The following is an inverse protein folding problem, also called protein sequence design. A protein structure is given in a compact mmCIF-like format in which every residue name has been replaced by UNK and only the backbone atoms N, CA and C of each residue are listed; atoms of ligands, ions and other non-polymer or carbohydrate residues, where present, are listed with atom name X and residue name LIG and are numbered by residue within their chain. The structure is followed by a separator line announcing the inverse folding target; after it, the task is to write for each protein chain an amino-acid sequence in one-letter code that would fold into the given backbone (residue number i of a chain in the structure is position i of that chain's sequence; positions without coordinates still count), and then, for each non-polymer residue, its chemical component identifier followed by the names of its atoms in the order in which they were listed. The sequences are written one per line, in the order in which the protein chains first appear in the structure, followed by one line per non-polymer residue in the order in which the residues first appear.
data_IF_114865084517
#
_entry.id   IF_114865084517
#
_cell.length_a   1.000
_cell.length_b   1.000
_cell.length_c   1.000
_cell.angle_alpha   90.00
_cell.angle_beta   90.00
_cell.angle_gamma   90.00
#
_symmetry.space_group_name_H-M   'P 1'
#
loop_
_entity.id
_entity.type
_entity.pdbx_description
1 polymer ?
#
# COMPACT_ATOMS: atom_id res chain seq x y z
N UNK A 1 43.09 43.28 -17.58
CA UNK A 1 42.24 42.97 -18.76
C UNK A 1 42.19 41.38 -18.07
N UNK A 2 41.21 41.09 -18.49
CA UNK A 2 40.78 39.33 -18.45
C UNK A 2 41.38 38.25 -18.08
N UNK A 3 40.44 37.67 -17.34
CA UNK A 3 39.12 36.84 -17.59
C UNK A 3 39.05 35.72 -16.31
N UNK A 4 37.82 35.42 -15.61
CA UNK A 4 37.76 34.56 -14.96
C UNK A 4 37.99 33.36 -15.18
N UNK A 5 38.06 32.08 -14.99
CA UNK A 5 37.39 30.84 -14.89
C UNK A 5 37.16 30.28 -13.66
N UNK A 6 35.93 29.75 -13.29
CA UNK A 6 34.98 28.76 -12.95
C UNK A 6 34.98 27.23 -13.63
N UNK A 7 35.52 26.48 -12.56
CA UNK A 7 35.40 25.22 -13.03
C UNK A 7 34.28 24.77 -12.06
N UNK A 8 33.43 24.28 -12.94
CA UNK A 8 32.18 23.77 -12.46
C UNK A 8 32.01 22.12 -11.90
N UNK A 9 31.89 21.37 -10.98
CA UNK A 9 31.81 20.03 -10.59
C UNK A 9 30.72 19.76 -11.31
N UNK A 10 30.78 18.98 -12.23
CA UNK A 10 29.66 18.21 -12.84
C UNK A 10 29.57 16.84 -12.46
N UNK A 11 28.83 16.67 -11.32
CA UNK A 11 28.04 15.71 -10.33
C UNK A 11 27.40 14.59 -11.60
N UNK A 12 27.87 13.78 -12.51
CA UNK A 12 27.26 13.00 -12.90
C UNK A 12 25.88 12.08 -11.99
N UNK A 13 24.84 12.94 -12.45
CA UNK A 13 23.38 11.72 -12.15
C UNK A 13 23.43 10.82 -12.52
N UNK A 14 23.63 9.93 -12.57
CA UNK A 14 23.48 8.45 -12.94
C UNK A 14 22.06 8.32 -12.57
N UNK A 15 21.50 8.22 -14.07
CA UNK A 15 19.95 7.92 -14.18
C UNK A 15 19.90 6.64 -13.61
N UNK A 16 19.12 6.05 -12.63
CA UNK A 16 17.95 5.28 -12.42
C UNK A 16 17.58 4.32 -13.25
N UNK A 17 17.60 4.40 -14.11
CA UNK A 17 16.82 3.81 -15.95
C UNK A 17 18.36 3.10 -16.45
N UNK A 18 19.51 3.22 -15.91
CA UNK A 18 20.58 2.45 -16.37
C UNK A 18 21.25 1.19 -15.81
N UNK A 19 20.63 1.57 -14.42
CA UNK A 19 20.89 0.48 -13.44
C UNK A 19 19.97 -0.51 -13.93
N UNK A 20 18.63 -0.45 -14.03
CA UNK A 20 17.73 -1.47 -14.55
C UNK A 20 18.07 -2.14 -15.65
N UNK A 21 18.50 -1.47 -16.66
CA UNK A 21 19.05 -2.26 -17.99
C UNK A 21 20.15 -3.02 -18.10
N UNK A 22 21.14 -2.51 -17.07
CA UNK A 22 22.35 -3.35 -16.84
C UNK A 22 21.66 -4.68 -15.63
N UNK A 23 19.99 -4.59 -14.87
CA UNK A 23 20.07 -5.85 -14.05
C UNK A 23 19.72 -6.75 -14.86
N UNK A 24 18.27 -6.19 -15.79
CA UNK A 24 18.11 -7.00 -17.03
C UNK A 24 18.93 -7.91 -17.90
N UNK A 25 20.25 -7.09 -18.06
CA UNK A 25 21.14 -8.05 -18.90
C UNK A 25 22.09 -8.80 -18.45
N UNK A 26 22.16 -8.90 -17.11
CA UNK A 26 22.43 -9.63 -16.23
C UNK A 26 21.73 -10.80 -15.84
N UNK A 27 20.37 -10.85 -15.79
CA UNK A 27 19.32 -11.74 -15.70
C UNK A 27 19.34 -12.29 -17.30
N UNK A 28 19.66 -11.74 -18.46
CA UNK A 28 19.29 -11.92 -19.72
C UNK A 28 20.81 -13.09 -19.97
N UNK A 29 21.62 -13.19 -19.22
CA UNK A 29 22.88 -13.92 -19.58
C UNK A 29 22.64 -15.12 -18.76
N UNK A 30 21.16 -15.47 -17.55
CA UNK A 30 21.07 -16.47 -16.87
C UNK A 30 20.01 -17.33 -17.76
N UNK A 31 19.07 -17.13 -18.60
CA UNK A 31 18.67 -17.41 -19.54
C UNK A 31 19.21 -17.75 -20.92
N UNK A 32 19.30 -18.80 -20.82
CA UNK A 32 19.52 -19.35 -22.12
C UNK A 32 18.68 -19.18 -23.02
N UNK A 33 19.09 -18.28 -23.98
CA UNK A 33 18.32 -18.12 -25.45
C UNK A 33 17.40 -18.82 -25.76
N UNK A 34 16.44 -18.98 -26.77
CA UNK A 34 15.67 -20.15 -27.31
C UNK A 34 16.74 -21.23 -27.81
N UNK A 35 16.53 -22.39 -28.19
CA UNK A 35 17.61 -23.02 -28.40
C UNK A 35 17.66 -22.79 -29.97
N UNK A 36 18.51 -23.20 -30.20
CA UNK A 36 19.08 -23.35 -32.46
C UNK A 36 17.98 -23.78 -32.71
N UNK A 37 17.64 -25.16 -32.34
CA UNK A 37 16.69 -25.46 -32.64
C UNK A 37 15.05 -24.79 -33.43
N UNK A 38 14.84 -24.61 -31.87
CA UNK A 38 13.44 -24.07 -31.97
C UNK A 38 13.80 -22.32 -33.33
N UNK A 39 14.99 -21.95 -33.04
CA UNK A 39 14.51 -20.98 -34.08
C UNK A 39 14.90 -21.47 -35.68
N UNK A 40 15.56 -22.36 -35.96
CA UNK A 40 15.33 -23.39 -36.81
C UNK A 40 14.14 -23.38 -37.82
N UNK A 41 12.96 -23.89 -36.81
CA UNK A 41 11.67 -23.97 -36.89
C UNK A 41 10.81 -23.07 -37.30
N UNK A 42 11.19 -22.07 -36.44
CA UNK A 42 10.88 -20.55 -36.24
C UNK A 42 10.93 -20.23 -37.90
N UNK A 43 11.89 -20.03 -38.03
CA UNK A 43 12.50 -19.53 -39.46
C UNK A 43 12.14 -19.80 -41.08
N UNK A 44 12.02 -21.29 -40.70
CA UNK A 44 11.44 -22.29 -41.78
C UNK A 44 9.76 -21.86 -42.05
N UNK A 45 9.09 -21.63 -41.16
CA UNK A 45 7.48 -21.84 -40.94
C UNK A 45 7.25 -20.24 -41.37
N UNK A 46 8.17 -19.23 -41.01
CA UNK A 46 7.74 -17.81 -41.26
C UNK A 46 8.38 -17.81 -43.28
N UNK A 47 9.27 -18.67 -43.33
CA UNK A 47 9.53 -18.60 -44.37
C UNK A 47 8.04 -19.43 -45.62
N UNK A 48 8.01 -20.26 -45.32
CA UNK A 48 6.74 -21.28 -45.57
C UNK A 48 5.50 -20.47 -45.58
N UNK A 49 5.15 -19.58 -44.68
CA UNK A 49 4.30 -18.81 -44.80
C UNK A 49 4.18 -17.48 -45.30
N UNK A 50 5.20 -16.87 -45.97
CA UNK A 50 5.66 -16.22 -46.84
C UNK A 50 5.78 -16.38 -48.34
N UNK A 51 6.12 -18.08 -48.23
CA UNK A 51 6.10 -18.59 -49.96
C UNK A 51 4.25 -18.76 -49.76
N UNK A 52 3.78 -19.53 -48.93
CA UNK A 52 2.26 -19.11 -49.31
C UNK A 52 1.23 -18.24 -49.88
N UNK A 53 1.96 -17.14 -49.31
CA UNK A 53 1.32 -15.41 -49.51
C UNK A 53 2.14 -14.94 -50.94
N UNK A 54 2.99 -15.62 -51.30
CA UNK A 54 3.37 -14.91 -52.59
C UNK A 54 2.54 -15.89 -54.15
N UNK A 55 1.42 -15.38 -53.99
CA UNK A 55 0.67 -15.70 -55.24
C UNK A 55 1.69 -15.00 -56.37
N UNK A 56 1.69 -15.83 -57.44
CA UNK A 56 2.62 -14.78 -58.47
C UNK A 56 1.04 -14.49 -59.59
N UNK A 57 1.57 -13.12 -59.70
CA UNK A 57 0.79 -11.98 -60.22
C UNK A 57 0.10 -12.65 -61.63
N UNK A 58 -0.85 -13.48 -61.63
CA UNK A 58 -1.54 -13.58 -63.15
C UNK A 58 -2.68 -13.49 -63.07
N UNK A 59 -3.23 -12.63 -62.91
CA UNK A 59 -5.23 -12.59 -63.25
C UNK A 59 -5.17 -10.67 -63.34
N UNK A 60 -5.86 -10.08 -64.37
CA UNK A 60 -6.42 -9.24 -64.22
C UNK A 60 -7.45 -9.21 -62.93
N UNK A 61 -7.35 -7.62 -62.53
CA UNK A 61 -8.21 -6.53 -61.34
C UNK A 61 -8.96 -7.26 -60.78
N UNK A 62 -9.75 -8.84 -60.80
CA UNK A 62 -10.62 -8.67 -59.19
C UNK A 62 -11.05 -7.78 -58.62
N UNK A 63 -11.80 -6.95 -58.56
CA UNK A 63 -12.72 -6.45 -57.17
C UNK A 63 -11.51 -6.51 -56.38
N UNK A 64 -10.64 -5.46 -55.34
CA UNK A 64 -10.16 -5.30 -54.41
C UNK A 64 -11.32 -4.97 -53.28
N UNK A 65 -11.28 -6.50 -52.44
CA UNK A 65 -11.51 -6.40 -51.05
C UNK A 65 -11.88 -5.10 -50.35
N UNK A 66 -12.70 -4.16 -50.15
CA UNK A 66 -12.81 -3.39 -49.31
C UNK A 66 -12.01 -3.49 -47.91
N UNK A 67 -10.82 -2.94 -47.85
CA UNK A 67 -10.11 -2.92 -46.63
C UNK A 67 -10.98 -2.20 -45.43
N UNK A 68 -11.79 -2.96 -44.67
CA UNK A 68 -12.83 -2.31 -44.37
C UNK A 68 -11.85 -1.69 -43.07
N UNK A 69 -11.35 0.07 -43.17
CA UNK A 69 -10.89 0.80 -42.45
C UNK A 69 -10.70 0.39 -41.02
N UNK A 70 -10.39 -0.58 -40.11
CA UNK A 70 -10.17 -1.19 -38.48
C UNK A 70 -10.25 0.15 -38.12
N UNK A 71 -11.54 0.35 -37.39
CA UNK A 71 -11.36 1.44 -36.85
C UNK A 71 -10.66 1.78 -35.71
N UNK A 72 -9.70 2.80 -35.58
CA UNK A 72 -8.49 2.73 -34.12
C UNK A 72 -9.39 2.14 -33.19
N UNK A 73 -10.37 2.69 -32.92
CA UNK A 73 -11.03 2.07 -31.86
C UNK A 73 -11.20 0.64 -31.03
N UNK A 74 -11.11 -0.11 -32.95
CA UNK A 74 -10.38 -1.95 -32.42
C UNK A 74 -9.13 -1.84 -32.00
N UNK A 75 -7.87 -1.10 -32.65
CA UNK A 75 -6.33 -1.24 -31.96
C UNK A 75 -6.65 -0.79 -30.20
N UNK A 76 -7.55 0.01 -29.69
CA UNK A 76 -7.30 0.52 -28.69
C UNK A 76 -8.56 -0.49 -27.48
N UNK A 77 -8.96 -1.12 -27.95
CA UNK A 77 -10.18 -2.31 -27.41
C UNK A 77 -9.48 -2.82 -26.16
N UNK A 78 -8.31 -3.53 -26.77
CA UNK A 78 -7.08 -4.47 -25.80
C UNK A 78 -6.83 -3.53 -24.11
N UNK A 79 -6.56 -2.31 -24.93
CA UNK A 79 -5.83 -1.19 -23.79
C UNK A 79 -7.17 -0.47 -22.96
N UNK A 80 -8.39 -0.70 -23.32
CA UNK A 80 -9.19 0.03 -22.04
C UNK A 80 -9.74 -1.16 -21.52
N UNK A 81 -10.18 -2.68 -21.95
CA UNK A 81 -10.26 -3.72 -21.34
C UNK A 81 -9.31 -3.57 -20.04
N UNK A 82 -7.85 -3.72 -20.89
CA UNK A 82 -6.62 -3.86 -19.75
C UNK A 82 -6.94 -2.58 -18.56
N UNK A 83 -7.51 -1.49 -19.34
CA UNK A 83 -7.36 -0.15 -18.06
C UNK A 83 -8.17 -0.46 -17.24
N UNK A 84 -9.63 -1.08 -17.93
CA UNK A 84 -10.76 -0.98 -16.66
C UNK A 84 -9.86 -2.06 -15.76
N UNK A 85 -9.59 -3.58 -16.13
CA UNK A 85 -9.49 -4.37 -15.03
C UNK A 85 -7.78 -4.06 -13.93
N UNK A 86 -7.44 -2.89 -14.36
CA UNK A 86 -6.49 -2.32 -13.24
C UNK A 86 -7.45 -1.56 -12.90
N UNK A 87 -8.06 -0.89 -13.32
CA UNK A 87 -8.79 -0.21 -12.79
C UNK A 87 -9.90 -1.03 -11.49
N UNK A 88 -10.65 -2.00 -12.13
CA UNK A 88 -11.61 -3.04 -11.36
C UNK A 88 -10.71 -3.62 -10.39
N UNK A 89 -9.17 -3.64 -10.90
CA UNK A 89 -8.41 -4.44 -9.36
C UNK A 89 -7.73 -3.56 -8.53
N UNK A 90 -7.60 -2.39 -9.12
CA UNK A 90 -7.07 -0.84 -8.32
C UNK A 90 -8.30 -0.38 -7.58
N UNK A 91 -9.40 0.01 -8.31
CA UNK A 91 -10.46 0.56 -7.47
C UNK A 91 -11.16 -0.34 -6.65
N UNK A 92 -10.93 -1.31 -6.19
CA UNK A 92 -11.26 -2.16 -5.49
C UNK A 92 -10.61 -2.19 -3.79
N UNK A 93 -9.04 -2.15 -4.58
CA UNK A 93 -7.88 -2.01 -4.06
C UNK A 93 -8.10 -1.18 -3.08
N UNK A 94 -8.61 0.47 -3.63
CA UNK A 94 -8.22 1.34 -2.32
C UNK A 94 -9.09 1.60 -0.91
N UNK A 95 -9.98 0.72 -0.52
CA UNK A 95 -10.66 0.29 0.33
C UNK A 95 -9.69 -0.61 1.38
N UNK A 96 -8.76 -1.50 0.85
CA UNK A 96 -7.84 -2.58 1.11
C UNK A 96 -6.84 -1.74 2.63
N UNK A 97 -6.81 -0.53 2.35
CA UNK A 97 -6.15 0.60 3.78
C UNK A 97 -7.09 1.37 4.77
N UNK A 98 -8.32 1.15 4.06
CA UNK A 98 -9.26 1.25 5.10
C UNK A 98 -9.69 0.22 6.00
N UNK A 99 -9.30 -0.92 5.67
CA UNK A 99 -10.07 -2.51 6.34
C UNK A 99 -10.11 -2.26 7.82
N UNK A 100 -11.13 -2.61 8.48
CA UNK A 100 -12.00 -2.90 10.01
C UNK A 100 -12.07 -3.81 10.23
N UNK A 101 -11.76 -4.31 11.52
CA UNK A 101 -12.15 -5.62 11.99
C UNK A 101 -13.18 -6.58 11.63
N UNK A 102 -13.42 -7.60 10.66
CA UNK A 102 -14.11 -8.48 10.34
C UNK A 102 -14.21 -8.21 8.97
N UNK A 103 -13.63 -7.47 8.49
CA UNK A 103 -12.90 -7.81 6.33
C UNK A 103 -11.93 -8.54 6.00
N UNK A 104 -12.18 -9.07 5.13
CA UNK A 104 -11.06 -10.22 4.07
C UNK A 104 -10.09 -9.74 4.56
N UNK A 105 -9.41 -8.20 4.28
CA UNK A 105 -8.55 -7.74 3.91
C UNK A 105 -7.47 -7.62 5.04
N UNK A 106 -8.42 -7.18 6.23
CA UNK A 106 -7.77 -6.54 7.40
C UNK A 106 -6.46 -7.72 7.93
N UNK A 107 -6.68 -9.12 8.01
CA UNK A 107 -5.36 -9.89 8.66
C UNK A 107 -4.34 -9.67 7.84
N UNK A 108 -4.51 -9.13 6.19
CA UNK A 108 -3.38 -8.55 5.52
C UNK A 108 -3.11 -7.04 5.91
N UNK A 109 -3.84 -6.13 6.43
CA UNK A 109 -3.36 -5.04 6.61
C UNK A 109 -2.46 -5.44 8.34
N UNK A 110 -2.95 -5.95 8.89
CA UNK A 110 -2.54 -6.27 10.38
C UNK A 110 -0.79 -7.02 9.99
N UNK A 111 -0.73 -7.85 9.20
CA UNK A 111 0.11 -8.14 8.90
C UNK A 111 1.44 -7.12 8.42
N UNK A 112 1.41 -6.27 7.41
CA UNK A 112 1.83 -5.62 7.08
C UNK A 112 2.31 -4.22 7.99
N UNK A 113 1.60 -3.81 8.56
CA UNK A 113 1.70 -3.41 10.25
C UNK A 113 2.57 -4.07 11.24
N UNK A 114 2.36 -5.13 11.07
CA UNK A 114 3.35 -5.92 12.48
C UNK A 114 5.03 -5.83 11.73
N UNK A 115 4.82 -5.89 10.50
CA UNK A 115 6.60 -5.95 9.88
C UNK A 115 7.26 -4.72 9.88
N UNK A 116 5.95 -4.02 9.83
CA UNK A 116 6.72 -2.19 9.69
C UNK A 116 7.17 -1.77 10.85
N UNK A 117 6.53 -2.62 11.97
CA UNK A 117 6.72 -2.33 13.26
C UNK A 117 7.79 -3.30 14.18
N UNK A 118 8.08 -4.27 13.25
CA UNK A 118 9.45 -5.14 14.02
C UNK A 118 10.54 -4.76 13.07
N UNK A 119 10.30 -4.06 12.59
CA UNK A 119 11.80 -3.30 12.19
C UNK A 119 12.11 -1.93 12.30
N UNK A 120 10.91 -1.25 13.00
CA UNK A 120 11.43 -0.23 13.67
C UNK A 120 11.84 0.09 15.33
N UNK A 121 12.96 0.49 15.64
CA UNK A 121 13.52 0.86 17.20
C UNK A 121 13.65 1.89 17.16
N UNK A 122 14.10 2.11 18.46
CA UNK A 122 13.70 3.29 19.27
C UNK A 122 12.52 4.39 19.26
N UNK A 123 12.68 5.25 19.05
CA UNK A 123 11.80 6.30 18.86
C UNK A 123 11.23 6.33 17.67
N UNK A 124 11.21 6.11 16.76
CA UNK A 124 10.65 5.45 15.52
C UNK A 124 9.44 4.49 15.61
N UNK A 125 9.75 3.32 16.69
CA UNK A 125 9.01 2.73 17.16
C UNK A 125 8.13 2.69 18.20
N UNK A 126 8.77 4.22 19.14
CA UNK A 126 7.78 4.55 19.25
C UNK A 126 6.42 5.38 18.79
N UNK A 127 6.71 6.20 17.65
CA UNK A 127 5.95 7.28 16.88
C UNK A 127 4.93 6.26 15.66
N UNK A 128 5.20 4.87 15.71
CA UNK A 128 4.64 3.84 15.00
C UNK A 128 3.66 3.26 15.95
N UNK A 129 4.01 2.99 17.05
CA UNK A 129 3.12 2.64 18.43
C UNK A 129 1.98 3.83 18.75
N UNK A 130 2.13 4.97 18.10
CA UNK A 130 1.34 6.39 18.47
C UNK A 130 0.23 6.26 17.28
N UNK A 131 0.32 5.99 16.12
CA UNK A 131 -0.18 5.59 15.02
C UNK A 131 -0.19 4.69 14.83
N UNK A 132 -0.51 3.47 15.35
CA UNK A 132 -0.81 1.96 15.19
C UNK A 132 -2.05 2.53 16.34
N UNK A 133 -1.97 3.07 17.57
CA UNK A 133 -3.03 3.46 18.66
C UNK A 133 -4.30 3.94 18.37
N UNK A 134 -3.70 5.60 17.04
CA UNK A 134 -4.72 6.18 16.52
C UNK A 134 -5.51 5.56 15.27
N UNK A 135 -4.67 4.48 14.65
CA UNK A 135 -5.76 3.84 13.82
C UNK A 135 -6.43 2.86 14.20
N UNK A 136 -6.46 1.92 15.53
CA UNK A 136 -7.26 1.44 16.38
C UNK A 136 -8.44 2.08 16.50
N UNK A 137 -8.35 3.32 17.23
CA UNK A 137 -9.09 4.04 17.48
C UNK A 137 -10.42 5.00 16.61
N UNK A 138 -9.77 4.91 15.31
CA UNK A 138 -10.63 4.92 14.23
C UNK A 138 -11.04 3.76 13.68
N UNK A 139 -10.99 2.63 14.15
CA UNK A 139 -11.09 1.17 13.49
C UNK A 139 -12.34 0.81 14.75
N UNK A 140 -12.04 1.42 15.90
CA UNK A 140 -12.95 1.43 17.17
C UNK A 140 -14.21 2.27 16.56
N UNK A 141 -14.14 3.25 16.53
CA UNK A 141 -15.15 4.23 15.67
C UNK A 141 -15.88 3.62 14.76
N UNK A 142 -15.27 3.15 13.51
CA UNK A 142 -15.88 2.79 12.94
C UNK A 142 -16.70 1.17 12.90
N UNK A 143 -16.74 0.60 14.35
CA UNK A 143 -17.27 -0.42 14.35
C UNK A 143 -18.27 -0.11 15.36
N UNK A 144 -18.28 1.30 16.29
CA UNK A 144 -19.13 1.97 16.76
C UNK A 144 -20.23 2.56 16.32
N UNK A 145 -20.16 2.87 15.23
CA UNK A 145 -21.20 3.84 14.29
C UNK A 145 -22.29 2.93 13.48
N UNK A 146 -22.07 1.44 14.01
CA UNK A 146 -23.46 0.51 12.97
C UNK A 146 -24.45 1.15 13.96
N UNK A 147 -25.31 1.03 13.64
CA UNK A 147 -26.51 1.02 14.83
C UNK A 147 -27.22 -0.17 15.60
N UNK A 148 -26.26 -1.28 14.54
CA UNK A 148 -27.53 -2.64 14.80
C UNK A 148 -26.95 -3.54 16.15
N UNK A 149 -27.04 -3.44 17.00
CA UNK A 149 -26.27 -4.81 18.05
C UNK A 149 -26.13 -6.01 17.40
N UNK A 150 -24.77 -6.55 17.56
CA UNK A 150 -24.14 -7.89 17.37
C UNK A 150 -23.41 -8.20 17.97
N UNK A 151 -23.31 -9.43 18.66
CA UNK A 151 -22.46 -9.65 19.74
C UNK A 151 -21.06 -10.03 18.77
N UNK A 152 -20.98 -10.13 17.74
CA UNK A 152 -19.92 -10.59 17.15
C UNK A 152 -19.02 -9.09 16.97
N UNK A 153 -20.31 -7.93 16.20
CA UNK A 153 -19.30 -6.49 16.46
C UNK A 153 -18.87 -6.43 17.97
N UNK A 154 -19.43 -6.29 18.93
CA UNK A 154 -19.13 -6.30 19.96
C UNK A 154 -17.60 -6.82 20.92
N UNK A 155 -17.87 -7.99 20.13
CA UNK A 155 -16.26 -8.61 20.66
C UNK A 155 -15.38 -7.91 20.02
N UNK A 156 -15.63 -7.70 18.38
CA UNK A 156 -14.46 -6.89 17.51
C UNK A 156 -13.56 -5.56 18.17
N UNK A 157 -15.00 -4.98 18.87
CA UNK A 157 -14.59 -3.60 19.71
C UNK A 157 -14.16 -4.20 20.34
N UNK A 158 -14.35 -4.69 21.65
CA UNK A 158 -13.29 -5.11 22.29
C UNK A 158 -12.25 -5.33 22.19
N UNK A 159 -11.39 -6.22 21.10
CA UNK A 159 -10.35 -6.49 20.88
C UNK A 159 -9.35 -5.70 19.98
N UNK A 160 -10.19 -4.63 19.67
CA UNK A 160 -9.83 -3.17 19.02
C UNK A 160 -9.70 -2.19 19.76
N UNK A 161 -10.29 -2.02 21.11
CA UNK A 161 -10.14 -1.59 22.26
C UNK A 161 -8.71 -1.60 23.33
N UNK A 162 -8.24 -3.12 23.35
CA UNK A 162 -7.76 -4.18 23.74
C UNK A 162 -6.02 -3.67 23.38
N UNK A 163 -6.23 -3.59 21.88
CA UNK A 163 -4.92 -3.71 20.61
C UNK A 163 -4.40 -1.90 20.79
N UNK A 164 -5.46 -0.95 20.93
CA UNK A 164 -5.51 0.03 20.76
C UNK A 164 -4.91 0.70 22.60
N UNK A 165 -5.19 0.01 23.63
CA UNK A 165 -4.92 0.35 24.61
C UNK A 165 -3.10 -0.09 25.08
N UNK A 166 -2.90 -1.66 24.34
CA UNK A 166 -1.77 -1.94 24.46
C UNK A 166 -0.62 -1.09 24.11
N UNK A 167 -0.65 -0.72 22.47
CA UNK A 167 0.08 0.19 21.79
C UNK A 167 0.06 1.58 22.14
N UNK A 168 -0.85 2.25 22.86
CA UNK A 168 -0.59 3.18 23.95
C UNK A 168 0.42 3.08 24.69
N UNK A 169 0.25 2.41 25.92
CA UNK A 169 0.83 2.00 26.90
C UNK A 169 2.49 1.62 26.14
N UNK A 170 2.20 0.88 25.09
CA UNK A 170 4.24 0.90 24.71
C UNK A 170 4.53 1.73 24.09
N UNK A 171 3.83 2.70 23.65
CA UNK A 171 4.24 3.98 23.17
C UNK A 171 4.45 5.02 24.20
N UNK A 172 3.67 5.58 25.04
CA UNK A 172 4.06 6.18 26.66
C UNK A 172 4.98 5.89 26.89
N UNK A 173 4.98 4.10 27.30
CA UNK A 173 6.04 3.63 28.32
C UNK A 173 7.49 3.75 27.59
N UNK A 174 7.53 3.98 26.04
CA UNK A 174 8.71 4.25 25.41
C UNK A 174 9.07 5.30 25.41
N UNK A 175 8.33 6.49 25.05
CA UNK A 175 8.76 7.93 25.18
C UNK A 175 9.11 8.49 26.48
N UNK A 176 8.23 8.45 27.71
CA UNK A 176 8.70 8.20 28.54
C UNK A 176 10.47 8.27 29.34
N UNK A 177 10.98 7.39 28.75
CA UNK A 177 12.33 6.90 28.58
C UNK A 177 13.32 8.12 28.24
N UNK A 178 12.78 8.80 27.33
CA UNK A 178 13.40 9.89 26.14
C UNK A 178 13.63 11.28 26.39
N UNK A 179 13.11 11.38 27.77
CA UNK A 179 13.29 12.76 28.68
C UNK A 179 12.21 13.32 28.29
N UNK A 180 12.41 15.15 28.70
CA UNK A 180 11.77 16.20 28.48
C UNK A 180 10.60 16.13 27.14
N UNK A 181 11.59 16.57 26.14
CA UNK A 181 11.05 17.02 25.06
C UNK A 181 10.01 15.83 24.55
N UNK A 182 10.17 14.73 24.72
CA UNK A 182 9.29 13.69 24.75
C UNK A 182 8.02 13.35 25.61
N UNK A 183 8.17 14.03 26.80
CA UNK A 183 7.01 14.13 27.22
C UNK A 183 5.67 15.38 26.97
N UNK A 184 6.15 16.33 26.15
CA UNK A 184 5.49 16.94 25.70
C UNK A 184 4.45 16.10 24.29
N UNK A 185 5.49 15.43 23.73
CA UNK A 185 4.51 14.49 22.77
C UNK A 185 4.15 13.38 22.97
N UNK A 186 3.72 12.56 24.20
CA UNK A 186 3.59 11.83 24.96
C UNK A 186 2.42 12.63 25.89
N UNK A 187 2.09 13.59 26.20
CA UNK A 187 1.34 14.31 26.88
C UNK A 187 0.15 15.01 25.71
N UNK A 188 0.69 15.04 24.62
CA UNK A 188 -0.12 15.61 23.70
C UNK A 188 -1.04 14.37 22.84
N UNK A 189 -0.23 13.23 22.78
CA UNK A 189 -0.79 11.55 22.03
C UNK A 189 -2.13 11.48 22.97
N UNK A 190 -1.61 11.84 24.30
CA UNK A 190 -2.81 11.09 25.94
C UNK A 190 -4.06 12.21 25.42
N UNK A 191 -3.91 13.15 25.74
CA UNK A 191 -5.13 13.85 25.24
C UNK A 191 -5.67 13.67 24.16
N UNK A 192 -5.01 13.28 22.84
CA UNK A 192 -5.77 12.50 21.49
C UNK A 192 -6.61 11.49 21.55
N UNK A 193 -5.87 10.67 22.56
CA UNK A 193 -6.23 9.04 22.54
C UNK A 193 -7.58 9.36 23.52
N UNK A 194 -7.53 10.25 25.00
CA UNK A 194 -8.92 10.52 25.71
C UNK A 194 -9.87 11.14 24.64
N UNK A 195 -9.69 12.00 23.89
CA UNK A 195 -10.46 12.54 23.31
C UNK A 195 -11.65 11.86 22.28
N UNK A 196 -10.77 10.38 21.72
CA UNK A 196 -11.05 9.91 21.13
C UNK A 196 -11.79 8.54 21.45
N UNK A 197 -11.35 7.84 22.84
CA UNK A 197 -12.13 7.63 23.43
C UNK A 197 -13.56 7.90 23.96
N UNK A 198 -13.24 9.13 24.77
CA UNK A 198 -14.60 9.83 24.88
C UNK A 198 -15.98 9.66 24.11
N UNK A 199 -15.30 10.28 22.81
CA UNK A 199 -16.44 10.04 21.89
C UNK A 199 -17.24 8.89 21.86
N UNK A 200 -16.72 7.77 22.18
CA UNK A 200 -16.51 6.49 21.49
C UNK A 200 -17.86 6.01 23.10
N UNK A 201 -17.48 6.23 23.72
CA UNK A 201 -18.68 5.71 25.17
C UNK A 201 -19.81 5.59 25.12
N UNK A 202 -20.52 6.58 24.76
CA UNK A 202 -22.43 6.41 24.48
C UNK A 202 -22.33 5.82 23.43
N UNK A 203 -21.83 4.89 22.58
CA UNK A 203 -21.52 4.28 21.59
C UNK A 203 -21.65 2.60 22.18
N UNK A 204 -20.96 2.61 22.68
CA UNK A 204 -20.67 1.15 23.74
C UNK A 204 -21.48 0.97 24.54
N UNK A 205 -21.66 -0.47 24.29
CA UNK A 205 -22.04 -1.40 25.48
C UNK A 205 -21.67 -1.51 26.42
N UNK A 206 -22.07 -1.85 27.62
CA UNK A 206 -21.79 -1.56 29.12
C UNK A 206 -20.37 -2.80 29.43
N UNK A 207 -20.25 -3.87 28.86
CA UNK A 207 -18.99 -3.93 28.89
C UNK A 207 -18.08 -3.53 28.77
N UNK A 208 -17.72 -2.82 26.83
CA UNK A 208 -16.95 -2.11 26.59
C UNK A 208 -16.49 -1.11 27.41
N UNK A 209 -17.91 0.31 27.56
CA UNK A 209 -17.96 1.06 28.08
C UNK A 209 -16.68 0.73 29.60
N UNK A 210 -17.14 0.16 30.46
CA UNK A 210 -16.06 -0.65 31.39
C UNK A 210 -14.96 -0.33 31.43
N UNK A 211 -14.29 -1.14 29.90
CA UNK A 211 -13.03 -1.35 29.65
C UNK A 211 -12.52 0.19 29.23
N UNK A 212 -13.24 1.03 28.10
CA UNK A 212 -12.75 2.00 27.82
C UNK A 212 -12.59 3.16 29.19
N UNK A 213 -13.68 3.20 30.13
CA UNK A 213 -13.29 3.86 31.44
C UNK A 213 -11.88 3.56 32.40
N UNK A 214 -11.73 2.24 32.27
CA UNK A 214 -10.29 2.03 32.45
C UNK A 214 -9.30 2.68 31.66
N UNK A 215 -9.15 1.99 30.74
CA UNK A 215 -8.17 2.82 29.98
C UNK A 215 -8.09 4.34 29.76
N UNK A 216 -9.26 5.19 29.71
CA UNK A 216 -9.18 6.55 30.39
C UNK A 216 -8.55 6.37 31.40
N UNK A 217 -8.73 5.95 32.42
CA UNK A 217 -8.05 6.54 33.50
C UNK A 217 -6.35 5.92 33.69
N UNK A 218 -5.97 5.12 32.85
CA UNK A 218 -4.39 4.73 32.68
C UNK A 218 -3.83 6.23 32.12
N UNK A 219 -4.60 6.53 30.94
CA UNK A 219 -4.06 7.73 30.10
C UNK A 219 -4.13 9.43 30.98
N UNK A 220 -4.85 9.45 31.64
CA UNK A 220 -5.01 10.65 32.39
C UNK A 220 -4.08 10.40 33.14
N UNK A 221 -3.16 9.74 33.67
CA UNK A 221 -1.85 9.60 34.30
C UNK A 221 -0.88 10.57 33.52
N UNK A 222 -0.77 9.87 32.38
CA UNK A 222 0.51 10.87 31.60
C UNK A 222 -0.36 12.34 31.48
N UNK A 223 -1.62 12.76 31.19
CA UNK A 223 -1.49 14.05 31.39
C UNK A 223 -1.61 14.98 32.16
N UNK A 224 -1.48 14.44 33.33
CA UNK A 224 -0.72 15.53 34.36
C UNK A 224 0.74 16.07 34.70
N UNK A 225 0.89 17.14 34.36
CA UNK A 225 2.17 17.41 34.35
C UNK A 225 2.82 16.87 35.73
N UNK A 226 4.35 16.38 35.54
CA UNK A 226 4.87 15.61 36.93
C UNK A 226 5.63 17.30 37.51
N UNK A 227 4.93 16.96 39.12
CA UNK A 227 5.99 17.73 39.70
C UNK A 227 7.73 17.70 39.85
#
# INVERSE_FOLDING_TARGET
MSCWRASRRLRGRTTRGGQVVARLSELSGFLSGPSPEFRAGLREELLRTHAAERVPASEPPAQRPQVRRRSLFARFRPALVFGVLLIGMYGTGIRTYHSVPGEPLYPLKRAAESTLLSMASGEERAQREMGAARLRAAETASLAAYSTPDPSRDELIERTLEDMESKTRAALGRVERHGQDASTEARRFAREQRDAVESLLPKLDAANRKKANKYLKYIDMFMVPGR
#
